data_IF_318775435034
#
_entry.id   IF_318775435034
#
_cell.length_a   1.000
_cell.length_b   1.000
_cell.length_c   1.000
_cell.angle_alpha   90.00
_cell.angle_beta   90.00
_cell.angle_gamma   90.00
#
_symmetry.space_group_name_H-M   'P 1'
#
loop_
_entity.id
_entity.type
_entity.pdbx_description
1 polymer ?
#
# COMPACT_ATOMS: atom_id res chain seq x y z
N UNK A 1 0.06 -0.31 -20.92
CA UNK A 1 -0.66 -1.44 -19.59
C UNK A 1 -2.06 -1.19 -20.33
N UNK A 2 -2.71 -0.38 -20.77
CA UNK A 2 -3.96 -0.42 -21.27
C UNK A 2 -4.72 -2.15 -21.90
N UNK A 3 -3.82 -1.96 -22.80
CA UNK A 3 -3.82 -3.42 -23.75
C UNK A 3 -3.88 -4.70 -23.00
N UNK A 4 -2.88 -4.63 -22.01
CA UNK A 4 -2.63 -5.94 -21.34
C UNK A 4 -3.92 -6.04 -20.15
N UNK A 5 -4.41 -4.90 -19.69
CA UNK A 5 -5.13 -5.14 -18.82
C UNK A 5 -6.73 -5.56 -19.41
N UNK A 6 -6.64 -5.56 -20.82
CA UNK A 6 -8.19 -5.85 -21.70
C UNK A 6 -7.78 -6.82 -22.07
N UNK A 7 -6.25 -7.43 -22.56
CA UNK A 7 -6.42 -8.56 -23.11
C UNK A 7 -5.74 -10.30 -22.30
N UNK A 8 -4.95 -9.75 -21.23
CA UNK A 8 -4.42 -10.60 -20.43
C UNK A 8 -5.64 -11.29 -19.70
N UNK A 9 -5.66 -12.90 -19.59
CA UNK A 9 -6.45 -13.38 -18.98
C UNK A 9 -5.70 -14.06 -17.18
N UNK A 10 -4.91 -12.87 -16.80
CA UNK A 10 -4.65 -12.84 -15.85
C UNK A 10 -5.15 -11.36 -15.27
N UNK A 11 -5.67 -10.92 -14.25
CA UNK A 11 -5.84 -9.25 -13.63
C UNK A 11 -3.94 -8.93 -13.38
N UNK A 12 -4.54 -7.84 -13.76
CA UNK A 12 -3.46 -6.91 -13.55
C UNK A 12 -3.42 -5.56 -12.43
N UNK A 13 -2.52 -5.41 -11.64
CA UNK A 13 -2.33 -4.83 -10.92
C UNK A 13 -1.10 -3.50 -11.25
N UNK A 14 -1.48 -1.85 -11.15
CA UNK A 14 -0.60 -0.96 -11.14
C UNK A 14 -0.25 -0.92 -9.73
N UNK A 15 1.15 -0.55 -10.05
CA UNK A 15 2.26 0.02 -8.96
C UNK A 15 3.03 1.31 -9.07
N UNK A 16 4.75 1.10 -10.02
CA UNK A 16 4.56 2.15 -10.34
C UNK A 16 4.05 3.36 -10.90
N UNK A 17 3.04 3.29 -11.93
CA UNK A 17 2.34 3.70 -12.65
C UNK A 17 1.60 4.97 -12.14
N UNK A 18 1.61 4.80 -10.45
CA UNK A 18 0.85 5.38 -9.44
C UNK A 18 1.52 6.91 -8.99
N UNK A 19 2.94 6.46 -9.11
CA UNK A 19 4.10 7.57 -8.46
C UNK A 19 4.04 9.05 -9.31
N UNK A 20 4.00 10.04 -8.88
CA UNK A 20 4.55 11.59 -9.44
C UNK A 20 2.85 12.01 -9.83
N UNK A 21 1.76 11.33 -9.98
CA UNK A 21 0.70 11.20 -10.43
C UNK A 21 -0.28 11.74 -9.27
N UNK A 22 -0.45 12.96 -8.77
CA UNK A 22 -0.91 13.65 -7.56
C UNK A 22 -2.29 14.45 -7.90
N UNK A 23 -2.51 15.06 -9.01
CA UNK A 23 -3.98 16.05 -8.95
C UNK A 23 -5.02 14.33 -9.34
N UNK A 24 -6.73 14.44 -8.42
CA UNK A 24 -7.42 13.78 -8.54
C UNK A 24 -8.04 13.45 -10.43
N UNK A 25 -7.88 14.92 -11.15
CA UNK A 25 -7.70 14.69 -12.72
C UNK A 25 -7.33 13.74 -13.27
N UNK A 26 -5.49 13.65 -12.97
CA UNK A 26 -4.84 13.07 -13.52
C UNK A 26 -4.79 11.32 -12.98
N UNK A 27 -5.23 11.11 -12.05
CA UNK A 27 -5.36 10.09 -11.53
C UNK A 27 -6.74 9.37 -11.79
N UNK A 28 -7.48 9.88 -12.09
CA UNK A 28 -8.91 9.94 -13.15
C UNK A 28 -8.63 9.36 -14.25
N UNK A 29 -7.96 10.30 -14.84
CA UNK A 29 -7.65 9.72 -16.33
C UNK A 29 -6.83 8.35 -16.30
N UNK A 30 -5.65 8.61 -15.57
CA UNK A 30 -4.88 7.10 -15.56
C UNK A 30 -5.73 6.11 -15.31
N UNK A 31 -6.75 5.90 -14.41
CA UNK A 31 -7.20 4.61 -13.96
C UNK A 31 -8.33 4.32 -15.40
N UNK A 32 -9.11 5.56 -15.38
CA UNK A 32 -9.94 5.83 -17.29
C UNK A 32 -9.55 5.12 -18.45
N UNK A 33 -8.36 5.69 -18.74
CA UNK A 33 -7.38 5.21 -19.67
C UNK A 33 -6.58 3.24 -19.44
N UNK A 34 -6.71 3.07 -18.29
CA UNK A 34 -5.69 1.63 -18.18
C UNK A 34 -6.83 0.53 -17.54
N UNK A 35 -7.42 1.29 -16.90
CA UNK A 35 -8.55 0.00 -16.58
C UNK A 35 -8.37 -1.10 -15.69
N UNK A 36 -7.22 -1.01 -15.01
CA UNK A 36 -6.87 -2.40 -14.21
C UNK A 36 -7.31 -2.77 -13.35
N UNK A 37 -7.27 -4.49 -12.77
CA UNK A 37 -8.69 -4.97 -12.14
C UNK A 37 -7.91 -4.07 -10.77
N UNK A 38 -6.33 -4.10 -10.31
CA UNK A 38 -5.97 -3.69 -9.42
C UNK A 38 -4.55 -2.66 -9.10
N UNK A 39 -5.08 -1.82 -7.71
CA UNK A 39 -3.76 -1.02 -7.82
C UNK A 39 -2.95 -1.07 -6.31
N UNK A 40 -1.80 -1.00 -6.23
CA UNK A 40 -1.15 -1.03 -5.31
C UNK A 40 -0.54 0.20 -4.56
N UNK A 41 -0.70 0.58 -3.79
CA UNK A 41 -0.45 1.88 -2.88
C UNK A 41 0.56 1.60 -2.00
N UNK A 42 1.29 2.66 -2.14
CA UNK A 42 2.75 2.65 -1.45
C UNK A 42 2.67 4.19 -0.85
N UNK A 43 2.31 4.48 0.05
CA UNK A 43 1.99 5.71 0.74
C UNK A 43 2.94 6.76 0.59
N UNK A 44 4.55 6.37 0.25
CA UNK A 44 5.61 6.99 0.96
C UNK A 44 5.67 7.44 -0.72
N UNK A 45 5.07 7.34 -1.64
CA UNK A 45 5.44 7.76 -2.94
C UNK A 45 4.13 8.39 -3.76
N UNK A 46 3.15 7.93 -3.36
CA UNK A 46 1.87 8.57 -3.62
C UNK A 46 1.21 9.51 -3.03
N UNK A 47 2.13 10.92 -2.40
CA UNK A 47 1.29 11.51 -1.48
C UNK A 47 0.76 11.24 0.11
N UNK A 48 1.09 10.38 0.74
CA UNK A 48 1.10 9.97 1.87
C UNK A 48 0.00 9.61 2.06
N UNK A 49 -1.02 9.36 2.97
CA UNK A 49 -2.26 9.01 3.27
C UNK A 49 -3.31 9.74 2.60
N UNK A 50 -2.82 10.84 3.11
CA UNK A 50 -4.29 11.86 1.83
C UNK A 50 -4.33 11.57 0.55
N UNK A 51 -2.92 11.23 -0.33
CA UNK A 51 -2.48 10.82 -1.67
C UNK A 51 -3.08 9.13 -1.56
N UNK A 52 -3.57 8.68 -0.79
CA UNK A 52 -3.56 7.05 -0.79
C UNK A 52 -5.05 7.55 -0.65
N UNK A 53 -5.56 8.05 0.29
CA UNK A 53 -7.06 8.36 0.46
C UNK A 53 -7.61 8.64 -1.04
N UNK A 54 -7.14 9.51 -1.82
CA UNK A 54 -8.05 10.13 -2.92
C UNK A 54 -7.50 9.03 -3.74
N UNK A 55 -6.33 7.99 -3.78
CA UNK A 55 -6.74 6.84 -5.17
C UNK A 55 -7.80 6.04 -4.28
N UNK A 56 -7.95 5.79 -3.21
CA UNK A 56 -8.99 4.69 -2.94
C UNK A 56 -10.15 4.83 -3.21
N UNK A 57 -10.44 5.91 -3.09
CA UNK A 57 -12.15 6.93 -3.65
C UNK A 57 -11.86 6.77 -5.47
N UNK A 58 -11.22 6.89 -5.67
CA UNK A 58 -11.44 6.53 -7.01
C UNK A 58 -11.39 5.81 -7.62
N UNK A 59 -10.59 4.78 -7.07
CA UNK A 59 -10.21 3.03 -7.47
C UNK A 59 -11.99 2.89 -7.20
N UNK A 60 -12.33 2.67 -5.94
CA UNK A 60 -13.64 2.54 -5.43
C UNK A 60 -14.69 2.88 -6.40
N UNK A 61 -14.75 4.57 -6.86
CA UNK A 61 -15.40 4.88 -7.71
C UNK A 61 -15.02 4.41 -9.39
N UNK A 62 -14.60 3.53 -9.66
CA UNK A 62 -13.80 2.56 -11.00
C UNK A 62 -14.43 1.22 -10.74
N UNK A 63 -14.52 0.76 -9.60
CA UNK A 63 -14.62 -0.63 -9.71
C UNK A 63 -13.39 -1.31 -9.69
N UNK A 64 -12.63 -0.62 -9.42
CA UNK A 64 -11.05 -1.19 -9.16
C UNK A 64 -10.66 -1.29 -7.97
N UNK A 65 -10.16 -3.01 -7.14
CA UNK A 65 -9.31 -3.37 -6.57
C UNK A 65 -8.11 -2.48 -6.19
N UNK A 66 -7.62 -2.84 -4.60
CA UNK A 66 -6.76 -1.94 -4.10
C UNK A 66 -5.97 -2.73 -2.89
N UNK A 67 -4.77 -2.33 -2.71
CA UNK A 67 -4.29 -2.70 -1.23
C UNK A 67 -3.07 -2.15 -1.15
N UNK A 68 -2.60 -2.04 0.50
CA UNK A 68 -1.41 -0.71 0.85
C UNK A 68 -0.70 -2.08 0.71
N UNK A 69 0.97 -1.82 0.22
CA UNK A 69 1.77 -2.07 0.46
C UNK A 69 3.44 -1.48 1.39
N UNK A 70 4.35 -1.09 1.68
CA UNK A 70 5.31 -0.37 1.60
C UNK A 70 6.17 -0.24 0.93
N UNK A 71 7.24 0.80 1.05
CA UNK A 71 8.09 1.37 -0.10
C UNK A 71 9.34 0.90 0.93
N UNK A 72 9.35 -0.50 1.12
CA UNK A 72 10.80 -0.83 2.12
C UNK A 72 11.13 0.03 3.36
N UNK A 73 10.08 0.71 3.62
CA UNK A 73 10.49 1.83 4.89
C UNK A 73 11.19 0.89 6.35
N UNK A 74 11.68 1.81 7.56
CA UNK A 74 12.05 1.31 8.74
C UNK A 74 10.51 1.07 9.31
N UNK A 75 10.47 0.02 10.73
CA UNK A 75 10.12 0.13 11.29
C UNK A 75 8.69 0.81 11.78
N UNK A 76 9.47 1.91 11.78
CA UNK A 76 8.52 3.65 12.15
C UNK A 76 8.04 3.77 11.25
N UNK A 77 7.88 3.60 9.78
CA UNK A 77 7.19 3.75 8.89
C UNK A 77 6.41 3.04 8.54
N UNK A 78 6.71 1.64 8.70
CA UNK A 78 5.55 0.92 8.40
C UNK A 78 4.72 0.75 9.38
N UNK A 79 4.78 0.92 10.72
CA UNK A 79 4.03 1.15 11.96
C UNK A 79 2.95 1.60 11.37
N UNK A 80 3.47 3.24 10.88
CA UNK A 80 2.30 3.98 10.56
C UNK A 80 1.65 3.68 9.54
N UNK A 81 1.92 3.40 8.43
CA UNK A 81 1.27 2.37 7.39
C UNK A 81 0.39 1.40 7.77
N UNK A 82 0.69 0.41 8.67
CA UNK A 82 -0.12 -0.59 9.61
C UNK A 82 -1.13 0.20 10.16
N UNK A 83 -1.25 1.06 10.62
CA UNK A 83 -2.27 1.61 11.64
C UNK A 83 -2.94 2.43 10.59
N UNK A 84 -2.71 2.97 9.56
CA UNK A 84 -3.69 3.70 8.58
C UNK A 84 -4.28 2.92 8.19
N UNK A 85 -3.60 1.32 7.33
CA UNK A 85 -4.41 0.77 6.51
C UNK A 85 -5.60 -0.48 7.18
N UNK A 86 -5.11 -0.14 8.84
CA UNK A 86 -6.36 -1.23 9.30
C UNK A 86 -7.63 -0.30 9.60
N UNK A 87 -7.37 0.89 9.95
CA UNK A 87 -8.51 2.08 9.32
C UNK A 87 -9.41 1.47 8.33
N UNK A 88 -8.86 1.03 7.48
CA UNK A 88 -9.36 1.20 5.69
C UNK A 88 -10.51 -0.10 6.08
N UNK A 89 -10.80 -0.83 6.81
CA UNK A 89 -11.21 -2.34 6.66
C UNK A 89 -11.14 -3.12 5.24
N UNK A 90 -10.09 -3.41 4.58
CA UNK A 90 -10.14 -3.83 3.94
C UNK A 90 -10.18 -5.10 3.81
N UNK A 91 -11.04 -5.98 2.97
CA UNK A 91 -10.86 -7.50 2.78
C UNK A 91 -9.71 -8.31 2.12
N UNK A 92 -9.15 -7.31 1.92
CA UNK A 92 -7.96 -7.81 0.85
C UNK A 92 -6.78 -8.02 1.51
N UNK A 93 -5.63 -8.94 1.46
CA UNK A 93 -4.41 -8.75 2.15
C UNK A 93 -3.46 -7.54 1.80
N UNK A 94 -2.91 -7.46 2.58
CA UNK A 94 -2.20 -5.95 2.24
C UNK A 94 -0.06 -6.53 2.05
N UNK A 95 0.15 -5.85 1.98
CA UNK A 95 1.52 -5.80 1.65
C UNK A 95 2.59 -5.39 2.68
N UNK A 96 2.18 -5.78 4.12
CA UNK A 96 2.85 -5.17 5.20
C UNK A 96 4.11 -6.12 6.00
N UNK A 97 4.23 -7.06 5.39
CA UNK A 97 5.44 -8.34 6.01
C UNK A 97 6.97 -7.52 5.76
N UNK A 98 6.93 -6.34 5.49
CA UNK A 98 8.76 -6.33 5.09
C UNK A 98 9.77 -5.81 6.07
N UNK A 99 8.82 -5.43 7.65
CA UNK A 99 9.34 -5.45 8.69
C UNK A 99 10.93 -5.88 9.50
N UNK A 100 11.40 -7.08 8.44
CA UNK A 100 12.50 -7.61 8.33
C UNK A 100 13.50 -7.73 7.67
N UNK A 101 13.57 -7.21 6.68
CA UNK A 101 13.94 -7.02 5.38
C UNK A 101 15.44 -6.26 5.70
N UNK A 102 15.78 -5.62 6.48
CA UNK A 102 16.95 -4.58 7.02
C UNK A 102 17.69 -5.33 8.30
N UNK A 103 18.70 -5.71 8.33
CA UNK A 103 19.33 -6.36 9.80
C UNK A 103 19.56 -5.09 10.91
N UNK A 104 19.74 -4.11 10.26
CA UNK A 104 19.61 -2.72 11.18
C UNK A 104 18.66 -1.78 11.55
N UNK A 105 17.06 -2.39 11.35
CA UNK A 105 16.14 -2.14 11.84
C UNK A 105 15.73 -1.89 12.81
N UNK A 106 15.11 -0.78 13.40
CA UNK A 106 14.43 -0.26 14.65
C UNK A 106 13.16 -1.72 14.68
N UNK A 107 14.01 -1.77 16.42
CA UNK A 107 13.04 -3.18 16.86
C UNK A 107 11.56 -2.50 17.23
N UNK A 108 10.56 -3.27 16.94
CA UNK A 108 9.41 -2.37 17.04
C UNK A 108 7.96 -3.24 17.67
N UNK A 109 7.18 -3.25 18.27
CA UNK A 109 6.10 -4.03 18.56
C UNK A 109 5.19 -4.94 17.62
N UNK A 110 5.64 -4.62 15.65
CA UNK A 110 4.91 -5.26 14.99
C UNK A 110 5.92 -6.22 14.83
N UNK A 111 5.03 -7.47 14.59
CA UNK A 111 5.46 -9.06 14.07
C UNK A 111 4.61 -9.31 13.45
N UNK A 112 5.59 -10.40 12.33
CA UNK A 112 4.43 -11.42 11.29
C UNK A 112 4.41 -12.84 12.34
N UNK A 113 2.85 -13.26 12.44
CA UNK A 113 3.02 -14.58 13.14
C UNK A 113 2.11 -15.26 11.74
N UNK A 114 2.48 -16.62 11.16
CA UNK A 114 1.73 -16.96 10.43
C UNK A 114 1.37 -16.20 9.57
N UNK A 115 2.12 -15.43 8.62
CA UNK A 115 1.08 -14.76 7.65
C UNK A 115 0.73 -13.04 7.79
N UNK A 116 0.33 -13.35 9.14
CA UNK A 116 -0.76 -11.95 9.76
C UNK A 116 0.41 -11.00 10.82
N UNK A 117 0.60 -9.91 10.42
CA UNK A 117 1.05 -9.17 10.81
C UNK A 117 -0.10 -8.41 12.34
N UNK A 118 0.94 -8.77 13.22
CA UNK A 118 0.02 -8.46 14.81
C UNK A 118 1.16 -7.42 15.34
N UNK A 119 0.60 -6.97 16.24
CA UNK A 119 0.61 -5.66 17.41
C UNK A 119 0.78 -6.51 18.65
N UNK A 120 2.16 -6.37 18.91
CA UNK A 120 2.31 -6.96 20.74
C UNK A 120 2.83 -5.71 21.42
N UNK A 121 1.57 -5.83 22.56
CA UNK A 121 1.58 -4.77 23.19
C UNK A 121 3.24 -4.81 24.25
N UNK A 122 3.60 -6.12 24.64
CA UNK A 122 4.46 -6.16 25.82
C UNK A 122 6.06 -5.83 25.10
N UNK A 123 6.10 -5.71 23.58
CA UNK A 123 7.61 -5.03 22.91
C UNK A 123 7.75 -3.94 22.85
N UNK A 124 8.78 -3.61 23.30
CA UNK A 124 8.85 -1.83 23.28
C UNK A 124 9.61 -1.61 21.92
N UNK A 125 9.32 -0.03 21.53
CA UNK A 125 10.32 0.19 20.35
C UNK A 125 11.45 0.48 21.08
N UNK A 126 12.87 0.37 20.50
CA UNK A 126 14.62 -0.07 20.70
C UNK A 126 14.77 1.38 19.84
N UNK A 127 14.82 2.45 20.11
CA UNK A 127 15.79 3.49 19.50
C UNK A 127 16.76 3.62 19.54
N UNK A 128 17.29 2.98 19.63
CA UNK A 128 19.22 2.84 20.02
C UNK A 128 20.01 2.66 18.66
N UNK A 129 20.19 3.66 18.15
CA UNK A 129 20.86 3.72 16.63
C UNK A 129 22.47 3.73 16.61
#
# INVERSE_FOLDING_TARGET
MAYLCEKSPLDIALDEELIGVFSNQDKQALLQHIKPQYIILKPSFIGGFKGSDSWIELAQANNIQWWVTSALESNVGLNAISQYTFTKNSTLPQGLGTGSLYTNNIASALQIIKGTLCYNPTKKWNFNL
#
